data_IF_416273452309
#
_entry.id   IF_416273452309
#
_cell.length_a   1.000
_cell.length_b   1.000
_cell.length_c   1.000
_cell.angle_alpha   90.00
_cell.angle_beta   90.00
_cell.angle_gamma   90.00
#
_symmetry.space_group_name_H-M   'P 1'
#
loop_
_entity.id
_entity.type
_entity.pdbx_description
1 polymer ?
#
# COMPACT_ATOMS: atom_id res chain seq x y z
N UNK A 1 -7.50 0.25 -17.23
CA UNK A 1 -6.69 -0.68 -17.50
C UNK A 1 -7.90 -0.08 -18.98
N UNK A 2 -6.94 -0.52 -19.81
CA UNK A 2 -7.53 -0.38 -21.04
C UNK A 2 -7.65 -1.78 -21.92
N UNK A 3 -8.40 -1.91 -23.12
CA UNK A 3 -9.10 -3.02 -23.55
C UNK A 3 -7.81 -3.91 -24.12
N UNK A 4 -6.32 -3.19 -24.33
CA UNK A 4 -5.15 -4.13 -24.19
C UNK A 4 -4.42 -4.54 -22.62
N UNK A 5 -5.12 -4.73 -21.88
CA UNK A 5 -4.14 -5.40 -20.90
C UNK A 5 -3.55 -4.24 -20.00
N UNK A 6 -3.52 -5.23 -18.80
CA UNK A 6 -2.75 -4.82 -16.98
C UNK A 6 -1.36 -4.37 -17.86
N UNK A 7 -1.07 -3.17 -17.30
CA UNK A 7 0.10 -2.64 -16.99
C UNK A 7 0.91 -1.51 -18.09
N UNK A 8 -0.30 -1.12 -18.44
CA UNK A 8 -0.03 -0.12 -19.60
C UNK A 8 -0.05 1.19 -18.83
N UNK A 9 1.04 2.00 -19.16
CA UNK A 9 0.79 3.20 -19.10
C UNK A 9 0.39 4.51 -20.16
N UNK A 10 -0.35 5.53 -19.33
CA UNK A 10 -0.52 6.69 -20.11
C UNK A 10 -0.16 7.86 -19.54
N UNK A 11 0.97 8.36 -20.57
CA UNK A 11 0.92 10.27 -20.27
C UNK A 11 0.20 10.91 -20.55
N UNK A 12 -0.29 11.84 -18.81
CA UNK A 12 -1.46 12.61 -19.75
C UNK A 12 -0.72 14.06 -20.00
N UNK A 13 -1.65 14.15 -21.36
CA UNK A 13 -1.42 15.18 -22.18
C UNK A 13 -2.37 16.11 -22.00
N UNK A 14 -3.67 15.87 -21.89
CA UNK A 14 -4.78 17.37 -21.55
C UNK A 14 -3.67 17.89 -19.73
N UNK A 15 -4.02 19.58 -19.98
CA UNK A 15 -4.10 20.83 -18.95
C UNK A 15 -5.00 19.93 -17.76
N UNK A 16 -4.92 18.59 -16.86
CA UNK A 16 -5.63 18.44 -15.75
C UNK A 16 -5.16 18.93 -14.81
N UNK A 17 -5.99 19.21 -13.81
CA UNK A 17 -5.86 19.22 -12.04
C UNK A 17 -6.33 18.64 -11.29
N UNK A 18 -5.60 17.72 -10.16
CA UNK A 18 -6.68 16.69 -9.38
C UNK A 18 -5.81 17.34 -8.07
N UNK A 19 -7.43 17.54 -7.23
CA UNK A 19 -7.43 18.04 -6.19
C UNK A 19 -7.76 16.99 -5.41
N UNK A 20 -7.16 16.72 -4.21
CA UNK A 20 -7.02 15.37 -3.15
C UNK A 20 -6.78 15.73 -1.73
N UNK A 21 -7.22 15.45 -0.55
CA UNK A 21 -6.83 15.39 1.13
C UNK A 21 -5.95 14.21 1.02
N UNK A 22 -4.40 14.69 1.75
CA UNK A 22 -3.36 13.83 1.76
C UNK A 22 -4.28 12.77 3.01
N UNK A 23 -4.05 11.50 3.03
CA UNK A 23 -4.36 10.42 3.86
C UNK A 23 -3.37 9.48 4.48
N UNK A 24 -2.66 9.75 3.70
CA UNK A 24 -1.42 8.68 4.14
C UNK A 24 0.09 9.36 4.91
N UNK A 25 0.81 8.40 5.30
CA UNK A 25 1.75 9.72 5.88
C UNK A 25 3.48 8.61 5.66
N UNK A 26 4.50 8.88 5.81
CA UNK A 26 6.12 8.25 5.46
C UNK A 26 6.48 8.33 6.71
N UNK A 27 5.92 9.37 7.77
CA UNK A 27 6.78 9.64 9.08
C UNK A 27 6.91 8.18 9.71
N UNK A 28 6.86 7.30 9.83
CA UNK A 28 7.39 6.17 10.60
C UNK A 28 7.82 4.99 9.29
N UNK A 29 7.90 5.51 8.06
CA UNK A 29 8.72 5.00 6.86
C UNK A 29 7.93 3.15 6.69
N UNK A 30 6.81 3.23 6.85
CA UNK A 30 5.62 2.13 6.43
C UNK A 30 5.64 2.30 4.70
N UNK A 31 4.61 3.94 4.80
CA UNK A 31 5.04 4.17 3.48
C UNK A 31 6.06 4.58 2.78
N UNK A 32 6.31 4.04 1.64
CA UNK A 32 7.48 4.40 1.07
C UNK A 32 7.53 5.04 -0.57
N UNK A 33 8.09 6.17 -0.57
CA UNK A 33 8.19 7.11 -2.03
C UNK A 33 6.44 7.06 -2.64
N UNK A 34 5.54 6.91 -1.51
CA UNK A 34 4.01 7.71 -1.90
C UNK A 34 3.45 8.33 -0.82
N UNK A 35 2.34 9.15 -2.01
CA UNK A 35 1.39 10.06 -1.22
C UNK A 35 0.11 9.11 -1.34
N UNK A 36 -0.54 9.02 -0.70
CA UNK A 36 -1.94 8.77 -1.15
C UNK A 36 -2.85 10.11 -1.00
N UNK A 37 -3.83 10.92 -1.44
CA UNK A 37 -4.70 11.54 -1.65
C UNK A 37 -6.43 11.30 -2.15
N UNK A 38 -6.85 11.90 -1.61
CA UNK A 38 -8.14 11.42 -1.66
C UNK A 38 -9.20 12.94 -2.23
N UNK A 39 -9.76 12.42 -3.19
CA UNK A 39 -10.91 13.52 -3.51
C UNK A 39 -12.41 13.40 -2.66
N UNK A 40 -12.91 12.87 -2.10
CA UNK A 40 -13.71 12.81 -1.46
C UNK A 40 -14.69 11.38 -1.92
N UNK A 41 -14.03 10.63 -2.74
CA UNK A 41 -15.06 10.36 -3.47
C UNK A 41 -14.08 8.43 -3.51
N UNK A 42 -12.97 9.29 -4.19
CA UNK A 42 -11.60 7.77 -4.86
C UNK A 42 -10.32 7.89 -4.43
N UNK A 43 -9.56 7.77 -4.64
CA UNK A 43 -8.12 8.47 -3.90
C UNK A 43 -7.11 7.53 -5.24
N UNK A 44 -6.20 8.41 -5.23
CA UNK A 44 -4.98 7.83 -5.89
C UNK A 44 -3.18 7.86 -5.30
N UNK A 45 -2.68 7.42 -5.56
CA UNK A 45 -1.18 6.90 -5.16
C UNK A 45 -0.63 8.16 -6.19
N UNK A 46 0.42 9.39 -5.39
CA UNK A 46 1.32 9.84 -5.97
C UNK A 46 2.68 9.17 -5.74
N UNK A 47 3.67 8.60 -6.97
CA UNK A 47 4.91 8.34 -6.83
C UNK A 47 6.10 9.70 -6.56
N UNK A 48 6.48 10.11 -5.24
CA UNK A 48 7.31 10.75 -4.79
C UNK A 48 8.56 10.25 -4.34
N UNK A 49 9.03 11.17 -3.42
CA UNK A 49 10.31 10.95 -3.15
C UNK A 49 10.03 10.54 -1.37
N UNK A 50 10.83 10.25 -0.53
CA UNK A 50 10.86 9.97 1.00
C UNK A 50 10.64 11.16 1.30
N UNK A 51 9.94 11.38 3.19
CA UNK A 51 9.74 12.44 3.66
C UNK A 51 8.70 13.65 3.38
N UNK A 52 8.02 12.98 2.34
CA UNK A 52 6.72 13.65 2.11
C UNK A 52 6.31 14.07 3.37
N UNK A 53 5.90 13.49 4.06
CA UNK A 53 4.72 14.15 5.71
C UNK A 53 5.86 15.56 6.04
N UNK A 54 6.78 16.21 5.19
CA UNK A 54 7.26 17.56 6.24
C UNK A 54 6.52 18.16 5.52
N UNK A 55 6.64 17.94 4.18
CA UNK A 55 6.01 19.35 3.01
C UNK A 55 4.64 18.73 2.85
N UNK A 56 3.80 17.85 3.09
CA UNK A 56 2.38 17.46 3.19
C UNK A 56 1.94 16.68 3.78
N UNK A 57 1.88 17.24 5.16
CA UNK A 57 1.39 16.61 6.40
C UNK A 57 0.07 15.83 6.13
N UNK A 58 -1.01 14.73 6.53
CA UNK A 58 -2.07 14.09 6.55
C UNK A 58 -3.35 15.45 6.82
N UNK A 59 -3.98 15.24 6.09
CA UNK A 59 -4.96 16.60 5.81
C UNK A 59 -4.63 17.43 5.28
N UNK A 60 -3.66 17.78 4.44
CA UNK A 60 -3.40 18.83 3.39
C UNK A 60 -3.74 18.55 2.37
N UNK A 61 -4.63 19.81 2.00
CA UNK A 61 -5.40 19.58 0.58
C UNK A 61 -4.31 20.11 -0.21
N UNK A 62 -4.15 19.34 -1.37
CA UNK A 62 -2.99 19.05 -2.59
C UNK A 62 -3.88 19.45 -3.93
N UNK A 63 -3.00 20.14 -4.79
CA UNK A 63 -3.56 20.25 -6.31
C UNK A 63 -2.25 20.06 -7.26
N UNK A 64 -2.72 18.58 -7.75
CA UNK A 64 -1.94 18.11 -8.90
C UNK A 64 -1.86 18.33 -10.39
N UNK A 65 -0.67 19.28 -10.79
CA UNK A 65 -1.04 19.17 -12.38
C UNK A 65 -0.61 18.11 -13.20
N UNK A 66 -1.36 17.39 -13.40
CA UNK A 66 -1.57 16.11 -13.86
C UNK A 66 -0.67 15.78 -15.49
N UNK A 67 -0.39 17.20 -16.08
CA UNK A 67 0.21 17.22 -17.36
C UNK A 67 1.24 16.83 -17.49
N UNK A 68 1.93 15.88 -18.42
CA UNK A 68 3.50 15.26 -18.42
C UNK A 68 3.84 14.10 -17.28
N UNK A 69 2.60 14.53 -16.31
CA UNK A 69 3.00 13.07 -15.47
C UNK A 69 2.25 11.95 -16.12
N UNK A 70 2.55 10.68 -15.44
CA UNK A 70 2.33 9.12 -16.38
C UNK A 70 1.38 8.35 -15.53
N UNK A 71 0.15 7.89 -15.98
CA UNK A 71 -0.49 7.61 -15.09
C UNK A 71 -0.65 5.59 -15.13
N UNK A 72 -0.20 4.79 -14.37
CA UNK A 72 0.07 3.22 -14.36
C UNK A 72 -1.35 2.79 -13.25
N UNK A 73 -1.44 1.66 -14.29
CA UNK A 73 -2.65 0.62 -13.67
C UNK A 73 -2.05 -0.31 -12.68
N UNK A 74 -0.59 -0.24 -11.88
CA UNK A 74 -0.23 -1.03 -11.29
C UNK A 74 -0.44 -0.46 -10.12
N UNK A 75 -1.65 -0.34 -9.15
CA UNK A 75 -1.99 0.30 -7.95
C UNK A 75 -2.58 1.85 -8.06
N UNK A 76 -2.93 1.87 -9.32
CA UNK A 76 -3.91 3.13 -9.80
C UNK A 76 -2.72 4.39 -9.54
N UNK A 77 -1.57 4.66 -9.94
CA UNK A 77 -0.22 5.26 -9.38
C UNK A 77 -0.16 6.75 -10.21
N UNK A 78 0.45 8.06 -10.31
CA UNK A 78 0.51 9.01 -10.64
C UNK A 78 2.18 9.26 -10.36
N UNK A 79 2.81 9.40 -11.61
CA UNK A 79 4.39 9.39 -11.47
C UNK A 79 4.51 10.16 -12.49
N UNK A 80 6.22 10.37 -12.89
CA UNK A 80 6.88 10.75 -13.85
C UNK A 80 7.11 9.56 -14.51
N UNK A 81 6.71 10.47 -16.13
CA UNK A 81 7.00 9.47 -17.11
C UNK A 81 8.59 9.44 -17.41
N UNK A 82 8.46 7.53 -18.06
CA UNK A 82 10.11 7.80 -17.94
C UNK A 82 10.54 8.27 -19.49
N UNK A 83 11.66 8.34 -19.73
CA UNK A 83 12.39 8.82 -20.65
C UNK A 83 12.44 8.11 -21.85
N UNK A 84 11.73 8.17 -23.02
CA UNK A 84 12.00 7.83 -24.44
C UNK A 84 13.09 7.09 -24.70
N UNK A 85 13.05 5.86 -25.46
CA UNK A 85 14.57 5.47 -25.94
C UNK A 85 14.38 6.66 -27.24
N UNK A 86 15.60 6.23 -27.71
CA UNK A 86 15.79 7.10 -29.13
C UNK A 86 15.12 6.85 -30.05
N UNK A 87 14.19 5.56 -30.24
CA UNK A 87 13.44 4.93 -31.35
C UNK A 87 11.71 5.54 -30.92
N UNK A 88 11.59 6.87 -29.70
CA UNK A 88 10.42 7.26 -29.75
C UNK A 88 9.29 6.36 -28.32
N UNK A 89 10.05 5.01 -27.99
CA UNK A 89 9.32 3.76 -27.50
C UNK A 89 9.77 4.50 -26.17
N UNK A 90 8.97 3.60 -25.05
CA UNK A 90 9.62 3.54 -23.44
C UNK A 90 10.43 2.59 -23.12
N UNK A 91 11.04 2.74 -22.31
CA UNK A 91 12.34 1.32 -21.91
C UNK A 91 10.80 0.18 -21.72
N UNK A 92 11.66 -0.73 -22.21
CA UNK A 92 10.90 -2.18 -21.80
C UNK A 92 9.03 -2.38 -22.08
N UNK A 93 9.28 -1.61 -23.11
CA UNK A 93 7.69 -1.52 -23.53
C UNK A 93 7.86 -2.69 -24.73
N UNK A 94 7.52 -4.10 -24.24
CA UNK A 94 7.15 -5.32 -25.01
C UNK A 94 6.01 -5.52 -24.80
N UNK A 95 5.05 -5.83 -25.88
CA UNK A 95 3.68 -5.87 -25.49
C UNK A 95 3.33 -7.15 -24.64
N UNK A 96 4.17 -7.84 -24.62
CA UNK A 96 4.22 -9.01 -24.38
C UNK A 96 4.37 -9.25 -22.67
N UNK A 97 5.31 -8.23 -22.22
CA UNK A 97 5.41 -8.32 -20.97
C UNK A 97 4.66 -6.89 -20.41
N UNK A 98 3.44 -7.35 -19.70
CA UNK A 98 2.75 -6.73 -18.45
C UNK A 98 3.82 -6.27 -17.84
N UNK A 99 4.31 -5.11 -17.97
CA UNK A 99 5.43 -4.76 -16.89
C UNK A 99 4.97 -4.08 -15.94
N UNK A 100 3.87 -4.80 -14.93
CA UNK A 100 3.90 -4.23 -13.79
C UNK A 100 4.99 -3.83 -12.38
N UNK A 101 6.55 -4.65 -13.24
CA UNK A 101 7.50 -4.10 -12.32
C UNK A 101 8.06 -2.55 -13.24
N UNK A 102 8.07 -3.11 -14.94
CA UNK A 102 8.84 -2.01 -15.15
C UNK A 102 7.88 -0.67 -15.20
N UNK A 103 6.80 -0.81 -14.21
CA UNK A 103 6.06 -0.20 -14.25
C UNK A 103 5.65 0.97 -14.79
N UNK A 104 4.54 1.09 -15.08
CA UNK A 104 3.93 2.48 -16.24
C UNK A 104 4.86 3.91 -15.70
N UNK A 105 5.47 4.16 -14.46
CA UNK A 105 5.64 5.38 -14.06
C UNK A 105 6.73 5.31 -13.08
N UNK A 106 7.43 6.12 -12.94
CA UNK A 106 8.65 6.60 -12.22
C UNK A 106 8.36 7.07 -10.79
N UNK A 107 9.03 7.59 -9.53
CA UNK A 107 8.54 8.55 -8.96
C UNK A 107 9.43 9.79 -9.32
N UNK A 108 8.68 10.85 -9.15
CA UNK A 108 9.32 12.10 -8.90
C UNK A 108 10.31 12.58 -8.39
N UNK A 109 11.68 12.10 -9.11
CA UNK A 109 12.92 12.28 -8.65
C UNK A 109 13.39 13.69 -7.80
N UNK A 110 13.22 14.77 -7.76
CA UNK A 110 13.41 15.96 -6.78
C UNK A 110 12.60 16.50 -6.18
N UNK A 111 12.80 16.81 -5.03
CA UNK A 111 11.99 17.60 -4.40
C UNK A 111 11.10 19.03 -5.00
N UNK A 112 12.56 19.86 -6.33
CA UNK A 112 11.95 20.85 -7.05
C UNK A 112 11.33 20.19 -8.15
N UNK A 113 11.27 18.89 -8.71
CA UNK A 113 9.97 18.61 -9.36
C UNK A 113 8.76 18.07 -8.84
N UNK A 114 8.70 18.34 -7.60
CA UNK A 114 7.43 17.63 -6.87
C UNK A 114 7.08 18.80 -6.88
N UNK A 115 7.76 19.95 -6.61
CA UNK A 115 7.15 21.52 -6.47
C UNK A 115 6.45 21.70 -8.01
N UNK A 116 7.04 21.20 -8.64
CA UNK A 116 6.00 21.96 -10.25
C UNK A 116 4.82 21.33 -10.54
N UNK A 117 4.98 20.08 -9.98
CA UNK A 117 3.61 19.43 -10.26
C UNK A 117 2.37 19.41 -8.79
N UNK A 118 2.62 19.49 -7.59
CA UNK A 118 1.84 19.32 -6.61
C UNK A 118 2.26 20.77 -5.35
N UNK A 119 1.12 21.34 -5.75
CA UNK A 119 0.62 22.21 -5.13
C UNK A 119 0.15 21.94 -3.70
N UNK A 120 0.45 23.07 -2.72
CA UNK A 120 -0.08 22.99 -1.75
C UNK A 120 -1.72 23.92 -1.63
N UNK A 121 -2.47 23.52 -1.42
CA UNK A 121 -3.34 24.26 -0.79
C UNK A 121 -3.96 24.30 1.10
N UNK A 122 -4.87 24.55 1.14
CA UNK A 122 -5.40 25.18 2.97
C UNK A 122 -4.85 23.44 3.21
N UNK A 123 -4.16 23.62 4.56
CA UNK A 123 -4.85 22.23 5.36
C UNK A 123 -5.66 22.37 6.48
N UNK A 124 -5.98 21.17 6.05
CA UNK A 124 -7.02 20.59 6.91
C UNK A 124 -7.14 19.30 8.05
N UNK A 125 -7.81 18.51 8.24
CA UNK A 125 -7.54 17.13 8.63
C UNK A 125 -8.55 16.38 8.50
N UNK A 126 -7.79 15.19 8.62
CA UNK A 126 -8.72 13.46 8.85
C UNK A 126 -10.05 13.69 9.13
N UNK A 127 -11.04 13.51 9.34
CA UNK A 127 -12.49 13.39 9.94
C UNK A 127 -13.34 11.73 9.40
N UNK A 128 -14.18 11.83 10.18
CA UNK A 128 -14.96 10.47 9.75
C UNK A 128 -15.57 10.32 8.77
N UNK A 129 -15.55 11.73 7.50
CA UNK A 129 -16.26 11.51 6.52
C UNK A 129 -14.93 11.15 5.42
N UNK A 130 -13.68 11.03 5.95
CA UNK A 130 -12.63 10.76 4.86
C UNK A 130 -11.92 9.61 5.35
N UNK A 131 -12.50 8.10 5.87
CA UNK A 131 -12.58 7.22 6.71
C UNK A 131 -13.99 6.47 6.30
N UNK A 132 -13.19 5.32 5.31
CA UNK A 132 -14.72 4.23 4.81
C UNK A 132 -14.69 3.39 6.06
N UNK A 133 -15.35 2.75 7.14
CA UNK A 133 -15.48 2.20 8.18
C UNK A 133 -16.16 1.01 7.24
N UNK A 134 -15.56 -0.65 7.57
CA UNK A 134 -16.04 -1.64 7.62
C UNK A 134 -15.80 -2.56 9.40
N UNK A 135 -16.62 -3.40 8.50
CA UNK A 135 -16.68 -4.58 10.49
C UNK A 135 -16.83 -5.96 9.77
N UNK A 136 -17.45 -6.87 10.40
CA UNK A 136 -17.57 -8.33 10.11
C UNK A 136 -19.00 -8.31 9.47
N UNK A 137 -19.69 -7.70 9.45
CA UNK A 137 -21.47 -7.34 8.71
C UNK A 137 -21.74 -6.77 7.59
N UNK A 138 -20.58 -5.85 7.30
CA UNK A 138 -20.71 -5.16 5.78
C UNK A 138 -19.39 -5.42 5.45
N UNK A 139 -18.63 -5.89 5.45
CA UNK A 139 -17.30 -5.64 4.32
C UNK A 139 -17.44 -6.02 3.05
N UNK A 140 -18.09 -7.60 2.94
CA UNK A 140 -18.42 -8.09 1.60
C UNK A 140 -19.42 -7.17 1.00
N UNK A 141 -20.24 -5.79 1.39
CA UNK A 141 -21.01 -5.33 0.89
C UNK A 141 -20.50 -4.23 0.40
N UNK A 142 -19.47 -3.35 1.44
CA UNK A 142 -18.90 -2.28 1.16
C UNK A 142 -17.42 -2.05 0.62
N UNK A 143 -16.61 -3.06 0.86
CA UNK A 143 -15.31 -3.21 -0.17
C UNK A 143 -14.98 -3.61 -1.31
N UNK A 144 -14.72 -2.85 -2.57
CA UNK A 144 -14.78 -2.91 -3.56
C UNK A 144 -13.24 -2.18 -4.42
N UNK A 145 -13.22 -2.71 -5.59
CA UNK A 145 -12.04 -2.36 -6.21
C UNK A 145 -11.51 -0.54 -6.29
N UNK A 146 -13.17 -0.15 -6.14
CA UNK A 146 -13.27 1.40 -6.42
C UNK A 146 -12.45 2.24 -4.94
N UNK A 147 -12.23 1.73 -3.86
CA UNK A 147 -12.05 1.87 -2.85
C UNK A 147 -10.50 1.45 -2.55
N UNK A 148 -9.57 0.83 -3.46
CA UNK A 148 -8.50 0.72 -3.65
C UNK A 148 -8.06 2.36 -3.56
N UNK A 149 -6.78 2.13 -2.96
CA UNK A 149 -5.64 4.04 -1.89
C UNK A 149 -6.59 4.29 -0.92
N UNK A 150 -7.91 3.97 -1.06
CA UNK A 150 -8.61 4.62 0.27
C UNK A 150 -7.96 4.33 1.40
N UNK A 151 -8.56 5.70 2.30
CA UNK A 151 -8.68 5.11 4.14
C UNK A 151 -9.62 4.16 4.70
N UNK A 152 -9.35 3.41 4.69
CA UNK A 152 -10.50 2.48 5.14
C UNK A 152 -10.18 1.90 6.84
N UNK A 153 -10.94 1.77 7.92
CA UNK A 153 -10.94 1.88 9.61
C UNK A 153 -12.00 -0.11 9.31
N UNK A 154 -11.10 -0.92 9.44
CA UNK A 154 -11.64 -2.17 9.89
C UNK A 154 -11.61 -2.52 11.58
N UNK A 155 -13.06 -2.45 11.43
CA UNK A 155 -13.06 -2.77 13.08
C UNK A 155 -13.22 -3.81 13.57
N UNK A 156 -12.51 -4.67 14.65
CA UNK A 156 -12.56 -5.68 15.14
C UNK A 156 -12.26 -7.57 13.75
N UNK A 157 -11.11 -6.57 13.32
CA UNK A 157 -9.94 -7.45 12.73
C UNK A 157 -9.21 -8.75 13.47
N UNK A 158 -9.39 -10.25 13.28
CA UNK A 158 -8.93 -11.20 13.90
C UNK A 158 -7.62 -11.36 13.49
N UNK A 159 -6.44 -11.37 14.11
CA UNK A 159 -5.03 -11.71 13.78
C UNK A 159 -5.13 -13.39 13.56
N UNK A 160 -4.59 -14.00 12.94
CA UNK A 160 -4.58 -15.01 12.38
C UNK A 160 -3.08 -15.42 11.40
N UNK A 161 -2.14 -15.57 12.45
CA UNK A 161 -0.91 -15.83 12.24
C UNK A 161 -0.17 -17.31 12.53
N UNK A 162 -0.96 -18.21 13.42
CA UNK A 162 -1.03 -19.14 13.66
C UNK A 162 -1.42 -20.34 12.90
N UNK A 163 -2.91 -20.17 12.71
CA UNK A 163 -3.38 -20.97 11.69
C UNK A 163 -3.71 -21.46 10.43
N UNK A 164 -2.58 -20.29 9.50
CA UNK A 164 -2.70 -20.55 8.24
C UNK A 164 -1.62 -21.14 7.82
N UNK A 165 -1.88 -22.63 6.82
CA UNK A 165 -0.80 -23.05 6.32
C UNK A 165 0.48 -21.89 5.32
N UNK A 166 1.09 -22.60 5.35
CA UNK A 166 2.98 -21.56 4.91
C UNK A 166 2.66 -21.80 3.81
N UNK A 167 1.88 -22.98 3.14
CA UNK A 167 1.85 -22.72 1.52
C UNK A 167 0.70 -21.76 1.25
N UNK A 168 -0.26 -21.07 1.88
CA UNK A 168 -1.34 -20.25 1.81
C UNK A 168 -0.66 -18.82 2.05
N UNK A 169 -0.32 -18.86 2.76
CA UNK A 169 0.43 -17.81 3.28
C UNK A 169 2.34 -17.79 3.36
N UNK A 170 2.74 -17.45 2.47
CA UNK A 170 4.20 -17.65 2.88
C UNK A 170 4.53 -16.25 3.72
N UNK A 171 4.10 -15.29 3.60
CA UNK A 171 4.57 -14.09 4.37
C UNK A 171 4.62 -14.25 5.80
N UNK A 172 4.05 -14.94 6.73
CA UNK A 172 4.51 -15.74 7.57
C UNK A 172 5.80 -16.07 8.53
N UNK A 173 5.54 -17.03 7.08
CA UNK A 173 6.98 -17.58 7.49
C UNK A 173 7.89 -17.69 6.05
N UNK A 174 8.24 -16.41 5.53
CA UNK A 174 8.43 -15.69 4.65
C UNK A 174 10.02 -16.14 4.33
N UNK A 175 10.29 -17.14 3.95
CA UNK A 175 11.66 -18.34 3.77
C UNK A 175 12.63 -17.31 3.42
N UNK A 176 13.55 -16.48 3.85
CA UNK A 176 14.96 -16.53 3.82
C UNK A 176 15.89 -16.66 4.01
N UNK A 177 16.52 -16.84 2.80
CA UNK A 177 17.98 -18.18 2.72
C UNK A 177 17.24 -19.63 3.16
N UNK A 178 15.92 -20.19 3.49
CA UNK A 178 15.87 -21.17 3.56
C UNK A 178 15.54 -20.60 5.08
N UNK A 179 15.16 -19.62 5.82
CA UNK A 179 14.56 -20.16 7.06
C UNK A 179 13.57 -19.24 7.23
N UNK A 180 12.41 -19.88 7.55
CA UNK A 180 11.25 -19.08 8.27
C UNK A 180 11.31 -18.69 9.51
N UNK A 181 11.21 -17.09 8.77
CA UNK A 181 11.55 -16.03 9.91
C UNK A 181 10.82 -16.33 11.60
N UNK A 182 9.45 -16.47 10.95
CA UNK A 182 8.78 -16.58 12.35
C UNK A 182 8.82 -17.92 12.92
N UNK A 183 9.26 -18.60 12.38
CA UNK A 183 9.48 -20.33 13.26
C UNK A 183 10.52 -20.03 13.49
N UNK A 184 11.48 -18.95 13.28
CA UNK A 184 12.90 -18.99 14.06
C UNK A 184 12.52 -18.39 15.31
N UNK A 185 11.51 -17.26 15.28
CA UNK A 185 11.83 -16.61 16.37
C UNK A 185 10.89 -17.62 16.95
N UNK A 186 10.01 -18.21 16.84
CA UNK A 186 8.83 -18.75 17.50
C UNK A 186 9.76 -20.25 18.40
N UNK A 187 10.96 -20.88 17.80
CA UNK A 187 12.00 -21.90 17.98
C UNK A 187 12.65 -20.87 19.07
N UNK A 188 13.22 -19.88 18.89
CA UNK A 188 13.98 -19.05 19.43
C UNK A 188 13.58 -18.57 21.20
N UNK A 189 12.00 -18.51 21.16
CA UNK A 189 11.10 -17.99 22.00
C UNK A 189 11.40 -16.43 22.28
N UNK A 190 11.16 -15.84 20.78
CA UNK A 190 11.33 -14.49 21.06
C UNK A 190 9.98 -14.43 20.61
N UNK A 191 9.49 -13.10 20.73
CA UNK A 191 8.37 -12.97 20.21
C UNK A 191 8.42 -12.08 18.42
N UNK A 192 6.69 -12.77 18.13
CA UNK A 192 6.57 -12.50 16.44
C UNK A 192 6.29 -10.92 16.85
N UNK A 193 6.99 -10.05 15.53
CA UNK A 193 7.44 -8.73 15.54
C UNK A 193 6.42 -8.01 13.93
N UNK A 194 6.10 -7.13 13.89
CA UNK A 194 5.50 -6.35 12.68
C UNK A 194 6.34 -6.99 11.38
N UNK A 195 7.55 -6.59 11.75
CA UNK A 195 8.30 -6.66 10.66
C UNK A 195 10.04 -7.46 11.72
N UNK A 196 11.24 -7.82 11.05
CA UNK A 196 12.13 -8.50 11.47
C UNK A 196 13.72 -8.06 10.69
N UNK A 197 14.68 -7.97 11.40
CA UNK A 197 15.58 -7.97 10.75
C UNK A 197 16.48 -9.59 11.33
N UNK A 198 17.16 -10.50 10.19
CA UNK A 198 18.33 -11.24 10.44
C UNK A 198 19.23 -10.64 9.73
N UNK A 199 20.02 -11.28 10.12
CA UNK A 199 21.80 -11.11 9.57
C UNK A 199 21.72 -10.05 9.23
N UNK A 200 21.79 -9.01 9.87
CA UNK A 200 21.62 -7.40 9.65
C UNK A 200 20.57 -6.96 8.70
N UNK A 201 20.06 -7.67 8.20
CA UNK A 201 19.01 -7.52 7.04
C UNK A 201 17.80 -6.70 7.62
N UNK A 202 16.88 -6.05 6.33
CA UNK A 202 16.13 -5.63 7.23
C UNK A 202 14.61 -6.06 6.12
N UNK A 203 14.01 -7.04 7.13
CA UNK A 203 13.10 -7.43 5.92
C UNK A 203 11.19 -7.34 6.16
N UNK A 204 10.48 -7.10 4.86
CA UNK A 204 9.36 -7.27 5.29
C UNK A 204 8.42 -8.15 6.34
N UNK A 205 7.74 -7.67 7.15
CA UNK A 205 6.26 -8.71 7.76
C UNK A 205 5.11 -8.46 7.01
N UNK A 206 4.92 -9.50 6.94
CA UNK A 206 3.32 -9.64 6.13
C UNK A 206 2.46 -10.34 7.76
N UNK A 207 1.36 -9.78 7.96
CA UNK A 207 0.60 -9.99 8.94
C UNK A 207 -0.72 -10.44 8.53
N UNK A 208 -1.48 -11.65 8.52
CA UNK A 208 -2.78 -11.79 8.28
C UNK A 208 -3.66 -11.37 9.38
N UNK A 209 -4.98 -10.65 8.88
CA UNK A 209 -5.90 -10.18 10.02
C UNK A 209 -7.22 -10.43 8.68
N UNK A 210 -8.27 -11.06 9.40
CA UNK A 210 -9.98 -11.60 8.75
C UNK A 210 -10.86 -11.39 9.66
N UNK A 211 -11.79 -11.32 9.29
CA UNK A 211 -13.44 -11.30 9.53
C UNK A 211 -13.62 -12.83 9.35
N UNK A 212 -13.09 -13.42 8.70
CA UNK A 212 -13.65 -15.34 8.53
C UNK A 212 -12.74 -16.28 9.18
N UNK A 213 -13.88 -16.94 9.92
CA UNK A 213 -13.41 -17.70 10.96
C UNK A 213 -12.18 -18.84 10.72
N UNK A 214 -12.33 -19.42 9.47
CA UNK A 214 -11.34 -19.79 8.63
C UNK A 214 -11.18 -19.46 7.60
N UNK A 215 -9.76 -18.85 7.46
CA UNK A 215 -9.54 -17.92 6.06
C UNK A 215 -9.25 -19.03 4.94
N UNK A 216 -9.80 -19.47 4.38
CA UNK A 216 -10.06 -20.36 2.53
C UNK A 216 -9.30 -19.48 1.87
N UNK A 217 -9.67 -18.13 1.45
CA UNK A 217 -9.44 -17.66 0.88
C UNK A 217 -8.99 -15.72 0.78
N UNK A 218 -7.84 -15.56 0.51
CA UNK A 218 -7.56 -13.96 -0.10
C UNK A 218 -8.51 -13.36 -0.38
N UNK A 219 -9.39 -13.39 -0.87
CA UNK A 219 -10.06 -12.80 -1.74
C UNK A 219 -11.34 -12.34 -0.86
N UNK A 220 -11.66 -12.85 0.30
CA UNK A 220 -13.06 -12.76 1.03
C UNK A 220 -12.49 -12.60 2.41
N UNK A 221 -12.43 -11.12 2.94
CA UNK A 221 -12.27 -10.31 4.58
C UNK A 221 -11.42 -11.07 4.89
N UNK A 222 -10.00 -11.19 4.69
CA UNK A 222 -8.97 -11.90 4.82
C UNK A 222 -7.33 -10.42 4.08
N UNK A 223 -6.89 -10.32 5.08
CA UNK A 223 -5.83 -9.17 4.69
C UNK A 223 -4.97 -9.23 5.05
N UNK A 224 -3.52 -9.07 4.16
CA UNK A 224 -2.68 -8.95 4.77
C UNK A 224 -2.21 -7.70 5.09
N UNK A 225 -1.65 -7.04 6.31
CA UNK A 225 -0.74 -5.74 7.41
C UNK A 225 0.78 -6.27 6.38
N UNK A 226 1.21 -5.38 5.52
CA UNK A 226 2.20 -5.45 4.87
C UNK A 226 3.40 -4.32 5.97
N UNK A 227 4.38 -4.98 6.35
CA UNK A 227 5.22 -3.73 7.26
C UNK A 227 6.64 -3.65 6.91
N UNK A 228 7.05 -3.04 6.23
CA UNK A 228 8.46 -2.61 6.31
C UNK A 228 9.58 -2.62 7.04
N UNK A 229 10.59 -3.45 7.04
CA UNK A 229 11.34 -3.86 8.08
C UNK A 229 12.42 -2.04 8.14
N UNK A 230 12.04 -0.77 7.79
CA UNK A 230 12.13 0.62 7.63
C UNK A 230 11.60 0.97 8.95
N UNK A 231 9.99 0.45 9.27
CA UNK A 231 9.37 1.14 9.42
C UNK A 231 9.43 1.03 11.47
N UNK A 232 9.64 2.56 11.83
CA UNK A 232 9.89 2.61 13.08
C UNK A 232 9.18 1.97 14.07
N UNK A 233 7.71 1.14 13.85
CA UNK A 233 7.08 -0.02 14.71
C UNK A 233 7.63 -1.62 14.23
N UNK A 234 8.54 -1.81 13.11
CA UNK A 234 8.94 -3.00 12.79
C UNK A 234 9.04 -3.53 13.85
N UNK A 235 10.02 -3.45 14.66
CA UNK A 235 10.19 -4.57 15.74
C UNK A 235 9.46 -4.28 16.99
N UNK A 236 8.07 -3.89 16.97
CA UNK A 236 7.37 -3.95 17.87
C UNK A 236 6.60 -5.48 17.76
N UNK A 237 5.68 -6.07 18.76
CA UNK A 237 5.12 -6.81 18.46
C UNK A 237 3.70 -6.97 18.20
N UNK A 238 4.03 -7.92 18.01
CA UNK A 238 2.41 -8.42 16.84
C UNK A 238 1.55 -8.54 18.10
N UNK A 239 0.09 -8.33 17.78
CA UNK A 239 -0.86 -8.47 19.33
C UNK A 239 -1.15 -10.10 18.58
N UNK A 240 -1.84 -10.44 19.90
CA UNK A 240 -1.30 -12.18 20.32
C UNK A 240 -2.29 -12.71 18.80
N UNK A 241 -2.34 -14.12 18.57
CA UNK A 241 -2.96 -14.95 17.39
C UNK A 241 -4.18 -14.86 18.11
N UNK A 242 -5.55 -14.65 17.24
CA UNK A 242 -6.73 -14.43 17.59
C UNK A 242 -7.31 -13.37 18.50
N UNK A 243 -5.91 -12.26 18.97
CA UNK A 243 -6.70 -10.89 19.35
C UNK A 243 -7.98 -10.02 18.46
N UNK A 244 -8.39 -9.67 18.80
CA UNK A 244 -9.03 -8.41 18.09
C UNK A 244 -8.75 -7.10 17.79
N UNK A 245 -8.85 -6.57 16.71
CA UNK A 245 -7.92 -5.18 16.60
C UNK A 245 -8.72 -4.28 15.32
N UNK A 246 -8.60 -3.25 15.54
CA UNK A 246 -8.92 -2.34 14.83
C UNK A 246 -8.05 -1.46 14.04
N UNK A 247 -7.86 -1.73 12.61
CA UNK A 247 -6.72 -1.17 11.69
C UNK A 247 -7.53 0.09 11.00
N UNK A 248 -6.77 1.06 10.96
CA UNK A 248 -7.20 2.24 10.20
C UNK A 248 -5.59 1.81 9.10
N UNK A 249 -5.94 1.86 7.40
CA UNK A 249 -4.91 1.98 6.42
C UNK A 249 -5.63 2.15 5.44
N UNK A 250 -4.78 2.43 4.45
CA UNK A 250 -4.79 2.94 3.16
C UNK A 250 -5.17 0.98 2.43
N UNK A 251 -6.49 0.91 2.05
CA UNK A 251 -6.40 -0.32 1.20
C UNK A 251 -5.89 -0.46 -0.07
N UNK A 252 -5.56 -1.62 -0.48
CA UNK A 252 -4.27 -1.76 -1.37
C UNK A 252 -4.39 -3.52 -1.75
N UNK A 253 -4.20 -3.97 -2.97
CA UNK A 253 -3.85 -4.90 -3.77
C UNK A 253 -2.38 -5.30 -4.18
N UNK A 254 -2.21 -6.46 -3.75
CA UNK A 254 -0.98 -7.31 -4.38
C UNK A 254 -1.18 -8.40 -5.84
N UNK A 255 -0.68 -7.99 -6.58
CA UNK A 255 -0.79 -8.85 -8.06
C UNK A 255 0.62 -9.51 -8.20
N UNK A 256 0.18 -10.40 -9.11
CA UNK A 256 0.94 -11.36 -9.28
C UNK A 256 2.17 -9.99 -10.94
N UNK A 257 3.05 -10.37 -11.43
CA UNK A 257 3.62 -9.84 -12.65
C UNK A 257 2.72 -9.69 -14.13
N UNK A 258 2.15 -10.95 -13.69
CA UNK A 258 0.87 -11.15 -15.00
C UNK A 258 -0.24 -10.74 -14.80
N UNK A 259 -0.57 -10.17 -13.06
CA UNK A 259 -1.98 -9.13 -13.25
C UNK A 259 -2.65 -10.45 -12.65
N UNK A 260 -2.10 -11.21 -12.10
CA UNK A 260 -2.98 -11.92 -11.27
C UNK A 260 -3.35 -11.72 -9.91
N UNK A 261 -4.01 -11.68 -9.38
CA UNK A 261 -4.28 -11.32 -8.21
C UNK A 261 -4.15 -11.98 -7.07
N UNK A 262 -3.13 -11.75 -5.96
CA UNK A 262 -2.75 -12.66 -5.01
C UNK A 262 -3.75 -11.96 -3.58
N UNK A 263 -3.48 -10.92 -3.06
CA UNK A 263 -4.35 -10.40 -1.51
C UNK A 263 -4.44 -9.09 -1.73
N UNK A 264 -5.44 -8.93 -0.98
CA UNK A 264 -5.94 -7.28 -0.20
C UNK A 264 -4.65 -6.86 0.45
N UNK A 265 -4.07 -5.61 0.39
CA UNK A 265 -2.97 -5.35 1.83
C UNK A 265 -3.33 -4.16 2.49
N UNK A 266 -2.99 -3.76 3.81
CA UNK A 266 -3.56 -2.79 3.97
C UNK A 266 -2.46 -2.15 4.61
N UNK A 267 -1.86 -1.09 4.13
CA UNK A 267 -0.95 -0.16 4.58
C UNK A 267 -0.80 0.84 5.39
N UNK A 268 -0.48 0.77 6.54
CA UNK A 268 -0.79 1.19 7.76
C UNK A 268 0.40 2.44 7.78
N UNK A 269 0.26 3.32 8.32
CA UNK A 269 1.33 4.60 8.37
C UNK A 269 1.45 4.67 9.50
N UNK A 270 0.98 4.01 10.76
CA UNK A 270 1.51 4.79 11.96
C UNK A 270 1.02 3.57 12.85
N UNK A 271 1.98 3.40 13.74
CA UNK A 271 1.36 2.19 14.55
C UNK A 271 0.29 2.72 15.67
N UNK A 272 -0.02 3.81 15.66
CA UNK A 272 -1.33 4.55 16.29
C UNK A 272 -2.73 4.04 15.04
N UNK A 273 -2.37 3.67 14.61
CA UNK A 273 -3.46 3.13 13.17
C UNK A 273 -3.63 1.91 13.88
N UNK A 274 -3.39 0.97 14.56
CA UNK A 274 -3.68 -0.25 15.08
C UNK A 274 -4.13 -0.30 16.81
N UNK A 275 -5.33 -0.49 17.31
CA UNK A 275 -5.57 -0.76 18.03
C UNK A 275 -5.79 -1.92 18.84
N UNK A 276 -5.66 -2.56 19.92
CA UNK A 276 -5.91 -3.71 20.52
C UNK A 276 -6.90 -3.81 21.11
N UNK A 277 -8.19 -4.53 21.00
CA UNK A 277 -9.20 -4.75 21.61
C UNK A 277 -9.85 -5.47 22.92
#
# INVERSE_FOLDING_TARGET
HDANGLGRRVVIEDDVVIKGKVISSDAEGNVYKSLYIYDGEQAIELRLMNDNYVNYPLGQIVYVKAQGLSLASYMLSLGAAPALEPDGTFPNDTPSEHDFSASGNSNIPTTEMVQQYVYRGELDTITEADVTVVDKDNYKTVLNDDLLGCLIRFEGLRSSYTTVDSNTYPNYLENVNGVYTNKYYQDEGLPITWAYNYDNTKYYGSSLFTYETTPTSLESGSYVVRVSGYARFALKELPADNAMVNITAIYTKYSSRTGGFITYQLLVSSYKDIEEL
#
